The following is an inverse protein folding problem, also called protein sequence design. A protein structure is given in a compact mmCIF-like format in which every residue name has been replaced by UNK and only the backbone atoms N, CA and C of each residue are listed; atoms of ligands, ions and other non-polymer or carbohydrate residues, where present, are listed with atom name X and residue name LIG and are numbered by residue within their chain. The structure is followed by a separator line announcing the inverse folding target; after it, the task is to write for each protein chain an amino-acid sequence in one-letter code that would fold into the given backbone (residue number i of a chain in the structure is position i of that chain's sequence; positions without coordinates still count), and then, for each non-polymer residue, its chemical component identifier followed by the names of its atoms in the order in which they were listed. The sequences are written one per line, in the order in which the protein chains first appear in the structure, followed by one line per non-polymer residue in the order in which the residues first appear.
data_IF_259560173933
#
_entry.id   IF_259560173933
#
_cell.length_a   1.000
_cell.length_b   1.000
_cell.length_c   1.000
_cell.angle_alpha   90.00
_cell.angle_beta   90.00
_cell.angle_gamma   90.00
#
_symmetry.space_group_name_H-M   'P 1'
#
loop_
_entity.id
_entity.type
_entity.pdbx_description
1 polymer ?
#
# COMPACT_ATOMS: atom_id res chain seq x y z
N UNK A 1 -28.68 -42.47 22.94
CA UNK A 1 -28.37 -41.21 21.61
C UNK A 1 -26.84 -40.95 21.70
N UNK A 2 -26.03 -40.99 21.02
CA UNK A 2 -24.80 -40.55 20.88
C UNK A 2 -24.09 -40.52 19.32
N UNK A 3 -24.52 -39.21 18.96
CA UNK A 3 -23.96 -38.97 17.65
C UNK A 3 -24.52 -37.43 16.95
N UNK A 4 -23.56 -36.69 18.09
CA UNK A 4 -23.28 -35.40 17.91
C UNK A 4 -22.11 -34.56 17.68
N UNK A 5 -20.83 -35.43 18.58
CA UNK A 5 -19.97 -34.71 18.50
C UNK A 5 -18.56 -34.67 17.35
N UNK A 6 -19.08 -35.71 16.48
CA UNK A 6 -18.17 -35.62 15.35
C UNK A 6 -18.51 -34.01 14.37
N UNK A 7 -19.72 -33.82 14.09
CA UNK A 7 -20.37 -32.56 13.66
C UNK A 7 -19.61 -31.44 13.65
N UNK A 8 -19.52 -31.47 15.25
CA UNK A 8 -18.52 -29.99 15.62
C UNK A 8 -17.57 -29.31 15.26
N UNK A 9 -16.83 -31.10 15.60
CA UNK A 9 -15.41 -30.84 15.16
C UNK A 9 -14.95 -29.76 13.51
N UNK A 10 -15.84 -30.85 12.55
CA UNK A 10 -15.57 -30.77 10.89
C UNK A 10 -16.23 -29.35 11.11
N UNK A 11 -17.56 -28.90 11.61
CA UNK A 11 -17.60 -27.94 11.65
C UNK A 11 -17.04 -26.36 12.07
N UNK A 12 -16.27 -26.90 13.61
CA UNK A 12 -15.02 -25.77 13.60
C UNK A 12 -13.80 -25.93 13.32
N UNK A 13 -13.57 -27.09 12.19
CA UNK A 13 -12.42 -26.97 11.50
C UNK A 13 -12.60 -26.30 10.00
N UNK A 14 -13.76 -26.57 9.76
CA UNK A 14 -14.48 -25.95 8.27
C UNK A 14 -14.36 -23.80 8.63
N UNK A 15 -14.79 -23.90 10.19
CA UNK A 15 -14.68 -22.53 10.35
C UNK A 15 -13.39 -21.84 10.54
N UNK A 16 -12.47 -22.42 10.77
CA UNK A 16 -11.11 -22.42 11.29
C UNK A 16 -10.20 -21.79 10.28
N UNK A 17 -10.65 -22.96 8.95
CA UNK A 17 -9.91 -23.07 7.92
C UNK A 17 -10.69 -21.25 6.88
N UNK A 18 -11.84 -20.96 7.53
CA UNK A 18 -12.91 -20.13 6.59
C UNK A 18 -12.14 -18.75 7.31
N UNK A 19 -11.33 -18.72 8.54
CA UNK A 19 -11.68 -17.45 8.82
C UNK A 19 -10.06 -16.66 8.84
N UNK A 20 -9.17 -16.76 7.74
CA UNK A 20 -7.98 -16.60 6.90
C UNK A 20 -7.96 -15.96 5.68
N UNK A 21 -8.91 -15.67 5.12
CA UNK A 21 -9.26 -15.40 3.56
C UNK A 21 -9.48 -14.02 3.28
N UNK A 22 -9.48 -13.25 4.37
CA UNK A 22 -9.05 -11.49 4.08
C UNK A 22 -8.02 -11.26 3.34
N UNK A 23 -7.54 -10.38 2.80
CA UNK A 23 -6.43 -9.53 2.51
C UNK A 23 -6.35 -9.33 4.05
N UNK A 24 -4.51 -8.92 3.94
CA UNK A 24 -4.46 -8.59 5.50
C UNK A 24 -4.49 -6.90 5.27
N UNK A 25 -4.22 -6.24 4.35
CA UNK A 25 -3.73 -4.78 4.21
C UNK A 25 -5.02 -4.28 3.86
N UNK A 26 -5.47 -3.07 3.96
CA UNK A 26 -6.36 -2.21 3.35
C UNK A 26 -5.54 -0.92 3.11
N UNK A 27 -6.51 -0.18 2.08
CA UNK A 27 -5.47 0.95 1.95
C UNK A 27 -5.01 2.04 3.10
N UNK A 28 -6.09 1.77 4.15
CA UNK A 28 -5.72 2.73 5.37
C UNK A 28 -4.06 2.18 5.82
N UNK A 29 -4.07 0.69 5.58
CA UNK A 29 -2.48 0.28 6.33
C UNK A 29 -1.52 0.94 5.16
N UNK A 30 -1.56 0.95 4.10
CA UNK A 30 -1.00 1.43 2.98
C UNK A 30 -0.66 3.34 3.06
N UNK A 31 -1.06 3.74 3.39
CA UNK A 31 -0.64 5.19 4.19
C UNK A 31 -0.70 5.49 5.26
N UNK A 32 -0.41 4.42 6.25
CA UNK A 32 -0.18 4.22 7.66
C UNK A 32 1.55 3.66 7.09
N UNK A 33 1.52 3.04 6.30
CA UNK A 33 3.56 2.73 6.02
C UNK A 33 4.47 3.31 5.65
N UNK A 34 3.75 5.17 5.44
CA UNK A 34 4.31 5.90 5.10
C UNK A 34 5.09 6.20 6.52
N UNK A 35 6.02 6.59 6.81
CA UNK A 35 6.57 7.46 7.82
C UNK A 35 8.04 7.94 7.01
N UNK A 36 8.00 9.23 6.58
CA UNK A 36 8.91 9.51 5.60
C UNK A 36 10.48 9.84 6.98
N UNK A 37 10.12 10.19 8.02
CA UNK A 37 11.19 10.74 8.95
C UNK A 37 12.02 9.29 9.78
N UNK A 38 10.88 8.24 9.95
CA UNK A 38 11.26 7.20 10.55
C UNK A 38 10.19 5.60 9.61
N UNK A 39 10.95 5.90 8.40
CA UNK A 39 10.83 4.59 7.30
C UNK A 39 11.04 3.15 7.49
N UNK A 40 11.86 3.05 8.55
CA UNK A 40 12.34 1.77 9.01
C UNK A 40 11.43 1.31 10.06
N UNK A 41 10.44 1.80 10.20
CA UNK A 41 9.78 1.58 12.08
C UNK A 41 8.94 0.38 11.45
N UNK A 42 8.55 0.96 10.16
CA UNK A 42 7.04 -0.25 9.49
C UNK A 42 6.13 -1.19 10.34
N UNK A 43 5.88 -0.21 11.54
CA UNK A 43 4.66 -0.36 12.87
C UNK A 43 3.54 -0.82 12.33
N UNK A 44 3.32 -0.36 10.88
CA UNK A 44 1.71 -1.07 10.39
C UNK A 44 2.08 -2.38 9.93
N UNK A 45 2.96 -2.73 9.25
CA UNK A 45 3.48 -3.83 8.70
C UNK A 45 3.85 -4.80 9.90
N UNK A 46 4.20 -4.68 10.94
CA UNK A 46 4.66 -5.29 11.91
C UNK A 46 3.49 -5.92 12.52
N UNK A 47 2.74 -5.19 13.45
CA UNK A 47 1.79 -5.19 13.48
C UNK A 47 0.12 -5.75 12.89
N UNK A 48 0.22 -6.31 11.78
CA UNK A 48 -0.41 -6.98 10.85
C UNK A 48 0.23 -8.47 10.55
N UNK A 49 1.33 -9.02 11.17
CA UNK A 49 2.03 -10.04 10.95
C UNK A 49 2.97 -10.21 9.77
N UNK A 50 3.27 -8.90 9.07
CA UNK A 50 4.44 -9.49 7.97
C UNK A 50 5.85 -9.04 8.76
N UNK A 51 6.72 -9.96 7.99
CA UNK A 51 7.86 -10.41 8.81
C UNK A 51 9.29 -9.02 7.40
N UNK A 52 9.62 -8.57 8.01
CA UNK A 52 11.21 -8.13 7.01
C UNK A 52 11.88 -8.92 6.69
N UNK A 53 12.08 -8.93 5.28
CA UNK A 53 12.89 -10.38 4.76
C UNK A 53 13.80 -9.89 4.23
N UNK A 54 13.87 -8.36 3.34
CA UNK A 54 15.06 -7.54 3.14
C UNK A 54 14.81 -6.73 2.86
N UNK A 55 15.91 -5.47 2.84
CA UNK A 55 16.11 -4.30 2.87
C UNK A 55 17.25 -3.73 1.62
N UNK A 56 17.04 -2.73 1.24
CA UNK A 56 18.22 -2.19 0.58
C UNK A 56 17.96 -0.25 0.63
N UNK A 57 19.07 0.30 0.88
CA UNK A 57 19.01 1.27 1.73
C UNK A 57 20.28 2.52 0.46
N UNK A 58 19.65 2.83 -0.21
CA UNK A 58 20.56 4.01 -0.95
C UNK A 58 20.07 5.61 -0.17
N UNK A 59 20.87 6.37 -1.19
CA UNK A 59 20.93 7.73 -0.81
C UNK A 59 19.68 8.36 -0.68
N UNK A 60 19.14 8.08 -2.64
CA UNK A 60 17.41 8.78 -2.41
C UNK A 60 16.26 7.77 -2.80
N UNK A 61 16.73 6.55 -2.05
CA UNK A 61 15.92 5.26 -2.52
C UNK A 61 15.80 4.05 -1.36
N UNK A 62 14.91 3.69 -0.79
CA UNK A 62 14.85 2.62 0.31
C UNK A 62 14.08 1.68 -0.18
N UNK A 63 14.60 0.91 -0.18
CA UNK A 63 13.23 -0.83 -0.82
C UNK A 63 12.98 -1.60 0.51
N UNK A 64 12.35 -2.22 0.79
CA UNK A 64 11.92 -3.00 2.04
C UNK A 64 10.45 -4.44 1.25
N UNK A 65 11.02 -5.29 1.44
CA UNK A 65 10.37 -6.37 0.95
C UNK A 65 9.89 -7.48 2.42
N UNK A 66 9.09 -7.45 2.34
CA UNK A 66 8.08 -8.16 3.58
C UNK A 66 7.03 -9.08 2.98
N UNK A 67 6.99 -10.31 4.05
CA UNK A 67 6.20 -11.40 3.82
C UNK A 67 5.33 -11.31 5.05
N UNK A 68 4.30 -12.20 5.16
CA UNK A 68 3.08 -13.09 6.11
C UNK A 68 3.18 -13.92 5.85
N UNK A 69 3.67 -15.06 6.86
CA UNK A 69 3.66 -16.05 6.31
C UNK A 69 2.43 -16.99 7.04
N UNK A 70 1.54 -16.44 7.21
CA UNK A 70 0.23 -17.00 7.80
C UNK A 70 -0.41 -16.88 6.55
N UNK A 71 -0.31 -15.47 5.96
CA UNK A 71 -1.75 -15.26 4.71
C UNK A 71 -1.06 -15.43 3.47
N UNK A 72 0.36 -15.81 3.27
CA UNK A 72 1.52 -15.70 2.51
C UNK A 72 1.93 -14.42 1.51
N UNK A 73 0.84 -13.62 2.09
CA UNK A 73 0.92 -12.21 1.20
C UNK A 73 2.57 -11.14 1.25
N UNK A 74 2.82 -10.80 0.23
CA UNK A 74 3.93 -10.25 0.04
C UNK A 74 3.99 -8.72 0.08
N UNK A 75 4.27 -8.13 0.42
CA UNK A 75 4.72 -6.33 -0.10
C UNK A 75 6.05 -5.86 -0.25
N UNK A 76 6.25 -5.37 -0.85
CA UNK A 76 7.53 -4.52 -1.38
C UNK A 76 7.26 -3.28 -1.43
N UNK A 77 7.85 -2.23 -0.51
CA UNK A 77 7.82 -1.10 -0.57
C UNK A 77 9.17 -0.41 -0.84
N UNK A 78 8.75 0.81 -1.93
CA UNK A 78 9.70 1.60 -2.18
C UNK A 78 9.41 2.90 -1.84
N UNK A 79 10.37 3.73 -1.40
CA UNK A 79 10.62 5.04 -0.84
C UNK A 79 11.50 5.77 -1.94
N UNK A 80 11.11 6.74 -2.67
CA UNK A 80 12.23 7.55 -3.51
C UNK A 80 12.06 8.79 -2.70
N UNK A 81 12.92 9.73 -2.75
CA UNK A 81 13.01 11.20 -2.80
C UNK A 81 13.68 11.53 -3.81
N UNK A 82 13.00 12.58 -4.63
CA UNK A 82 13.85 13.25 -5.54
C UNK A 82 14.96 14.30 -4.95
N UNK A 83 15.59 15.36 -6.03
CA UNK A 83 16.34 16.05 -5.54
C UNK A 83 15.83 17.12 -5.65
N UNK A 84 14.85 17.48 -5.46
CA UNK A 84 13.76 18.99 -5.41
C UNK A 84 13.23 19.20 -3.89
N UNK A 85 13.20 17.60 -3.18
CA UNK A 85 12.50 16.99 -1.95
C UNK A 85 10.89 16.56 -2.67
N UNK A 86 10.42 15.93 -3.31
CA UNK A 86 9.18 15.39 -3.66
C UNK A 86 9.31 13.70 -2.72
N UNK A 87 8.17 13.67 -2.40
CA UNK A 87 8.21 12.06 -2.04
C UNK A 87 7.60 11.35 -2.75
N UNK A 88 7.85 10.35 -2.66
CA UNK A 88 7.26 9.11 -4.19
C UNK A 88 7.58 8.05 -3.10
N UNK A 89 6.42 7.12 -2.71
CA UNK A 89 5.83 5.74 -2.15
C UNK A 89 5.55 4.71 -3.12
N UNK A 90 6.07 3.93 -3.54
CA UNK A 90 5.75 2.93 -4.26
C UNK A 90 5.31 1.21 -3.11
N UNK A 91 4.34 0.67 -3.21
CA UNK A 91 4.07 -0.27 -2.80
C UNK A 91 3.62 -1.53 -3.48
N UNK A 92 4.15 -2.40 -3.96
CA UNK A 92 3.48 -3.96 -4.72
C UNK A 92 3.28 -4.70 -3.37
N UNK A 93 2.37 -5.12 -3.92
CA UNK A 93 1.11 -5.93 -2.63
C UNK A 93 0.66 -7.28 -3.42
N UNK A 94 1.22 -8.83 -3.17
CA UNK A 94 0.90 -9.43 -3.90
C UNK A 94 0.19 -10.42 -3.05
N UNK A 95 -0.55 -10.79 -3.80
CA UNK A 95 -2.21 -11.74 -2.86
C UNK A 95 -2.33 -13.10 -3.48
N UNK A 96 -2.15 -13.85 -2.31
CA UNK A 96 -1.94 -15.20 -3.28
C UNK A 96 -3.35 -15.73 -3.65
N UNK A 97 -4.42 -15.18 -3.40
CA UNK A 97 -5.87 -15.77 -4.03
C UNK A 97 -6.58 -14.56 -4.84
N UNK A 98 -7.51 -14.91 -5.75
CA UNK A 98 -8.20 -14.20 -6.38
C UNK A 98 -9.20 -13.47 -5.60
N UNK A 99 -10.07 -14.15 -4.66
CA UNK A 99 -10.82 -13.53 -3.47
C UNK A 99 -10.26 -12.60 -2.85
N UNK A 100 -8.85 -12.25 -2.48
CA UNK A 100 -8.35 -11.12 -1.31
C UNK A 100 -8.15 -10.05 -2.09
N UNK A 101 -7.98 -10.48 -4.13
CA UNK A 101 -7.52 -9.13 -4.87
C UNK A 101 -8.81 -8.67 -4.73
N UNK A 102 -10.08 -9.30 -5.49
CA UNK A 102 -11.29 -8.71 -5.60
C UNK A 102 -12.01 -8.08 -4.12
N UNK A 103 -11.58 -8.79 -2.87
CA UNK A 103 -12.38 -7.72 -1.96
C UNK A 103 -11.22 -6.63 -1.70
N UNK A 104 -10.27 -6.71 -2.01
CA UNK A 104 -9.05 -5.25 -2.02
C UNK A 104 -9.85 -4.32 -2.84
N UNK A 105 -10.36 -4.55 -4.46
CA UNK A 105 -10.36 -3.87 -5.36
C UNK A 105 -11.97 -3.05 -5.00
N UNK A 106 -12.75 -4.06 -4.15
CA UNK A 106 -13.85 -3.41 -4.17
C UNK A 106 -13.99 -2.81 -2.68
N UNK A 107 -13.24 -2.49 -1.79
CA UNK A 107 -12.98 -1.38 -1.47
C UNK A 107 -12.74 -0.22 -1.37
N UNK A 108 -11.81 0.26 -2.73
CA UNK A 108 -11.21 1.04 -3.63
C UNK A 108 -12.87 2.03 -3.76
N UNK A 109 -13.68 1.93 -4.55
CA UNK A 109 -14.87 2.87 -4.05
C UNK A 109 -15.07 3.64 -2.76
N UNK A 110 -15.36 2.85 -1.78
CA UNK A 110 -15.60 3.08 -0.42
C UNK A 110 -14.25 3.86 0.16
N UNK A 111 -13.25 3.72 -0.32
CA UNK A 111 -12.15 4.45 -0.27
C UNK A 111 -12.14 6.34 -0.81
N UNK A 112 -13.24 6.45 -1.82
CA UNK A 112 -13.32 7.25 -2.75
C UNK A 112 -12.31 7.29 -3.87
N UNK A 113 -11.68 6.35 -4.45
CA UNK A 113 -10.63 6.13 -5.61
C UNK A 113 -11.83 5.98 -7.06
N UNK A 114 -11.25 6.63 -8.21
CA UNK A 114 -12.15 6.80 -9.11
C UNK A 114 -11.44 6.02 -10.00
N UNK A 115 -12.28 4.62 -10.86
CA UNK A 115 -11.81 4.33 -11.85
C UNK A 115 -11.25 5.14 -13.12
N UNK A 116 -10.12 5.47 -13.53
CA UNK A 116 -9.97 6.23 -15.02
C UNK A 116 -9.40 5.08 -16.14
N UNK A 117 -10.32 4.90 -16.63
CA UNK A 117 -10.35 4.29 -18.05
C UNK A 117 -9.12 4.38 -18.87
N UNK A 118 -8.92 5.36 -18.96
CA UNK A 118 -7.40 6.12 -20.39
C UNK A 118 -6.32 5.43 -19.46
N UNK A 119 -6.06 5.59 -17.97
CA UNK A 119 -5.14 5.63 -17.83
C UNK A 119 -4.81 3.64 -16.94
N UNK A 120 -6.08 3.28 -16.69
CA UNK A 120 -6.11 1.80 -16.59
C UNK A 120 -5.74 1.85 -15.03
N UNK A 121 -6.37 2.65 -14.36
CA UNK A 121 -5.89 2.80 -12.89
C UNK A 121 -7.15 3.34 -11.96
N UNK A 122 -7.20 2.66 -10.73
CA UNK A 122 -7.65 4.02 -9.84
C UNK A 122 -6.97 5.02 -9.21
N UNK A 123 -7.77 6.45 -8.95
CA UNK A 123 -7.30 7.24 -8.41
C UNK A 123 -7.68 8.11 -7.84
N UNK A 124 -6.94 8.58 -6.82
CA UNK A 124 -7.52 9.30 -5.63
C UNK A 124 -6.63 11.07 -5.78
N UNK A 125 -6.98 12.00 -6.62
CA UNK A 125 -6.47 13.20 -6.54
C UNK A 125 -6.24 13.61 -4.94
N UNK A 126 -5.30 14.25 -4.61
CA UNK A 126 -5.87 15.09 -3.41
C UNK A 126 -5.26 16.55 -3.35
N UNK A 127 -4.30 17.10 -4.55
CA UNK A 127 -4.24 18.15 -5.20
C UNK A 127 -3.38 18.03 -6.81
N UNK A 128 -3.34 19.28 -7.38
CA UNK A 128 -2.64 19.29 -8.49
C UNK A 128 -1.23 18.58 -8.67
N UNK A 129 -0.82 18.51 -7.71
CA UNK A 129 0.61 18.00 -7.41
C UNK A 129 0.73 16.76 -6.30
N UNK A 130 -0.21 16.65 -6.18
CA UNK A 130 0.17 15.00 -5.11
C UNK A 130 -1.56 13.94 -5.35
N UNK A 131 -1.29 12.88 -4.68
CA UNK A 131 -2.10 12.09 -4.88
C UNK A 131 -2.02 10.57 -5.00
N UNK A 132 -2.77 9.68 -4.86
CA UNK A 132 -2.31 8.02 -4.62
C UNK A 132 -3.47 7.54 -5.86
N UNK A 133 -2.65 6.54 -6.79
CA UNK A 133 -3.00 5.65 -7.86
C UNK A 133 -3.10 4.55 -7.37
N UNK A 134 -3.93 3.31 -7.89
CA UNK A 134 -3.84 1.82 -8.21
C UNK A 134 -3.48 1.59 -8.98
N UNK A 135 -2.39 0.68 -9.42
CA UNK A 135 -2.36 -0.42 -10.54
C UNK A 135 -3.34 -1.45 -10.63
N UNK A 136 -4.04 -2.37 -11.23
CA UNK A 136 -4.49 -3.26 -11.01
C UNK A 136 -3.59 -4.53 -11.91
N UNK A 137 -2.45 -5.00 -11.84
CA UNK A 137 -1.66 -5.84 -12.90
C UNK A 137 -2.54 -7.16 -12.84
N UNK A 138 -3.23 -7.89 -12.36
CA UNK A 138 -3.90 -9.02 -12.34
C UNK A 138 -3.16 -10.06 -11.43
N UNK A 139 -2.42 -11.15 -12.98
CA UNK A 139 -1.34 -12.35 -12.55
C UNK A 139 -0.17 -11.70 -12.62
N UNK A 140 0.72 -12.16 -11.97
CA UNK A 140 2.36 -11.90 -11.81
C UNK A 140 3.05 -13.15 -11.00
N UNK A 141 3.36 -13.95 -11.83
CA UNK A 141 4.99 -15.11 -11.73
C UNK A 141 5.88 -14.36 -10.54
N UNK A 142 6.04 -14.76 -9.44
CA UNK A 142 7.29 -14.59 -8.03
C UNK A 142 7.51 -15.32 -7.59
N UNK A 143 9.14 -15.82 -7.80
CA UNK A 143 9.55 -17.17 -7.39
C UNK A 143 8.86 -18.19 -7.39
N UNK A 144 8.81 -18.77 -8.76
CA UNK A 144 7.78 -19.90 -8.98
C UNK A 144 6.30 -20.10 -8.51
N UNK A 145 5.66 -19.34 -8.01
CA UNK A 145 4.58 -19.19 -7.51
C UNK A 145 3.77 -18.15 -8.36
N UNK A 146 2.27 -18.29 -8.61
CA UNK A 146 1.19 -17.08 -8.99
C UNK A 146 0.87 -16.43 -7.97
N UNK A 147 0.51 -15.48 -8.46
CA UNK A 147 -0.01 -14.36 -7.53
C UNK A 147 -0.86 -13.44 -8.01
N UNK A 148 -1.91 -12.29 -7.24
CA UNK A 148 -2.23 -11.72 -7.56
C UNK A 148 -1.67 -10.43 -7.32
N UNK A 149 -1.52 -9.13 -7.92
CA UNK A 149 -0.68 -7.95 -7.69
C UNK A 149 -1.46 -7.01 -8.14
N UNK A 150 -1.28 -5.79 -7.34
CA UNK A 150 -1.90 -4.28 -7.34
C UNK A 150 -0.17 -3.92 -6.79
N UNK A 151 -0.51 -2.29 -7.48
CA UNK A 151 0.86 -1.24 -7.08
C UNK A 151 0.10 -0.37 -6.83
N UNK A 152 0.22 0.15 -5.21
CA UNK A 152 -0.31 1.62 -4.65
C UNK A 152 0.58 2.71 -4.88
N UNK A 153 0.51 3.63 -5.57
CA UNK A 153 1.39 4.39 -5.82
C UNK A 153 1.29 6.01 -5.42
N UNK A 154 2.05 6.67 -4.05
CA UNK A 154 1.04 8.10 -3.53
C UNK A 154 2.80 8.68 -3.96
N UNK A 155 2.47 9.90 -4.22
CA UNK A 155 3.56 11.13 -4.94
C UNK A 155 2.89 12.71 -3.40
N UNK A 156 4.17 13.17 -3.72
CA UNK A 156 4.06 14.64 -3.12
C UNK A 156 5.41 15.00 -3.26
N UNK A 157 4.83 15.93 -4.54
CA UNK A 157 5.54 16.93 -5.15
C UNK A 157 5.58 18.03 -3.93
N UNK A 158 7.26 18.48 -3.51
CA UNK A 158 7.45 19.69 -3.01
C UNK A 158 7.79 20.91 -3.61
N UNK A 159 7.79 20.78 -4.54
CA UNK A 159 8.35 22.34 -5.34
C UNK A 159 7.43 23.08 -5.51
N UNK A 160 5.51 22.79 -5.53
CA UNK A 160 5.27 23.61 -5.47
C UNK A 160 3.99 23.55 -4.93
N UNK A 161 3.95 22.83 -3.60
CA UNK A 161 3.19 22.38 -2.45
C UNK A 161 3.16 23.35 -1.02
N UNK A 162 4.45 24.09 -1.40
CA UNK A 162 4.65 25.21 -0.09
C UNK A 162 3.65 26.76 -0.34
N UNK A 163 3.47 26.93 0.82
CA UNK A 163 2.59 28.92 0.33
C UNK A 163 4.30 29.24 0.22
N UNK A 164 3.72 29.53 -1.29
CA UNK A 164 4.79 30.69 -2.45
C UNK A 164 5.54 31.72 -0.75
N UNK A 165 6.67 32.03 -0.34
CA UNK A 165 7.06 32.66 0.65
C UNK A 165 6.70 34.33 -0.23
N UNK A 166 5.89 34.84 0.61
CA UNK A 166 5.35 35.95 -0.11
C UNK A 166 6.08 37.33 -0.37
N UNK A 167 6.17 37.31 -1.90
CA UNK A 167 6.63 38.30 -2.20
C UNK A 167 6.43 39.77 -1.43
N UNK A 168 7.21 39.94 -0.49
CA UNK A 168 6.97 40.71 0.18
C UNK A 168 7.42 42.04 -0.63
N UNK A 169 6.70 42.96 -1.02
CA UNK A 169 6.77 44.26 -1.61
C UNK A 169 7.09 45.32 -0.77
N UNK A 170 8.56 45.10 -0.28
CA UNK A 170 8.84 45.98 -0.03
C UNK A 170 9.57 46.91 -0.80
N UNK A 171 8.67 47.77 -1.66
CA UNK A 171 9.16 49.18 -2.31
C UNK A 171 9.47 49.84 -1.29
N UNK A 172 10.42 49.88 -0.71
CA UNK A 172 11.09 51.38 -0.15
C UNK A 172 11.24 52.45 -1.08
N UNK A 173 10.41 53.46 -0.71
CA UNK A 173 10.79 55.03 -1.26
C UNK A 173 12.53 55.19 -1.32
N UNK A 174 13.37 55.31 -2.32
CA UNK A 174 14.39 56.21 -2.55
C UNK A 174 14.24 57.45 -1.92
N UNK A 175 15.30 57.68 -1.24
CA UNK A 175 15.55 59.27 -0.62
C UNK A 175 15.04 60.49 -1.81
#
# INVERSE_FOLDING_TARGET
MKKINNSLFFLIFILSVSSSYGQTLKVIDFRKAFDYHHPTEHKQLLSKGFRLLNDTISENQKKFKFNNSETKEIVELTFTEDGEGGEYLGILYFLPSELAYKRFVATLTTYKFKYSKRNLRYQLPTSSYSGENIYLHHLIQKDGKIYYSLEYVRYKDKALSGPRPGVGNDIKPHP
#
